data_IF_873441847601
#
_entry.id   IF_873441847601
#
_cell.length_a   1.000
_cell.length_b   1.000
_cell.length_c   1.000
_cell.angle_alpha   90.00
_cell.angle_beta   90.00
_cell.angle_gamma   90.00
#
_symmetry.space_group_name_H-M   'P 1'
#
loop_
_entity.id
_entity.type
_entity.pdbx_description
1 polymer ?
#
# COMPACT_ATOMS: atom_id res chain seq x y z
N UNK A 1 15.78 70.24 -23.47
CA UNK A 1 16.85 69.17 -22.53
C UNK A 1 15.28 68.84 -21.26
N UNK A 2 14.80 67.61 -21.76
CA UNK A 2 13.77 66.54 -20.54
C UNK A 2 13.69 65.29 -20.67
N UNK A 3 14.68 65.23 -19.55
CA UNK A 3 14.67 63.72 -19.40
C UNK A 3 13.97 62.99 -19.15
N UNK A 4 12.92 61.69 -19.42
CA UNK A 4 11.86 61.00 -19.56
C UNK A 4 12.81 60.24 -18.87
N UNK A 5 12.19 59.69 -17.43
CA UNK A 5 12.60 58.75 -16.47
C UNK A 5 11.44 57.38 -16.45
N UNK A 6 12.11 56.51 -16.90
CA UNK A 6 11.44 55.19 -17.20
C UNK A 6 11.46 54.58 -15.97
N UNK A 7 9.89 54.55 -14.87
CA UNK A 7 10.50 53.23 -13.86
C UNK A 7 9.92 51.96 -13.88
N UNK A 8 10.95 51.20 -13.67
CA UNK A 8 10.88 50.21 -14.29
C UNK A 8 9.91 49.30 -12.50
N UNK A 9 8.94 48.68 -13.11
CA UNK A 9 8.74 47.89 -12.08
C UNK A 9 9.04 46.87 -12.70
N UNK A 10 9.82 46.56 -11.25
CA UNK A 10 10.31 44.99 -10.78
C UNK A 10 9.14 44.19 -9.66
N UNK A 11 8.46 43.27 -10.77
CA UNK A 11 7.46 42.05 -10.21
C UNK A 11 8.45 41.70 -9.33
N UNK A 12 8.45 41.58 -8.21
CA UNK A 12 8.88 40.46 -7.23
C UNK A 12 7.85 39.41 -7.28
N UNK A 13 8.16 38.14 -8.16
CA UNK A 13 7.34 37.04 -8.12
C UNK A 13 8.17 36.25 -6.05
N UNK A 14 7.27 36.42 -5.85
CA UNK A 14 7.12 35.91 -4.61
C UNK A 14 7.32 33.97 -4.62
N UNK A 15 8.58 33.54 -4.50
CA UNK A 15 8.20 32.15 -4.59
C UNK A 15 6.94 31.32 -3.81
N UNK A 16 6.38 30.95 -4.44
CA UNK A 16 5.27 30.20 -4.09
C UNK A 16 5.54 29.33 -3.21
N UNK A 17 5.59 29.55 -1.94
CA UNK A 17 5.80 28.53 -0.42
C UNK A 17 4.94 27.57 -0.42
N UNK A 18 5.89 26.47 -1.11
CA UNK A 18 5.17 24.92 -1.40
C UNK A 18 4.95 24.57 -0.11
N UNK A 19 3.36 24.89 0.49
CA UNK A 19 3.18 24.28 1.69
C UNK A 19 3.40 22.82 1.69
N UNK A 20 4.05 22.08 2.68
CA UNK A 20 3.99 21.06 3.25
C UNK A 20 3.22 20.36 2.76
N UNK A 21 2.75 19.13 2.05
CA UNK A 21 1.62 18.49 2.25
C UNK A 21 1.48 17.65 3.74
N UNK A 22 0.30 18.24 4.11
CA UNK A 22 0.11 17.96 5.52
C UNK A 22 -0.49 16.32 5.70
N UNK A 23 -0.13 15.60 6.30
CA UNK A 23 -0.86 14.32 6.33
C UNK A 23 -2.25 14.29 7.00
N UNK A 24 -3.16 13.48 6.47
CA UNK A 24 -4.24 13.83 6.29
C UNK A 24 -4.49 12.97 7.96
N UNK A 25 -5.46 13.66 8.83
CA UNK A 25 -6.35 12.67 9.61
C UNK A 25 -6.66 11.20 9.58
N UNK A 26 -7.70 11.73 8.27
CA UNK A 26 -8.70 10.73 8.41
C UNK A 26 -8.38 9.55 7.87
N UNK A 27 -6.82 9.02 7.61
CA UNK A 27 -6.18 8.23 7.49
C UNK A 27 -5.95 7.48 8.86
N UNK A 28 -6.42 8.16 9.79
CA UNK A 28 -6.55 7.40 11.59
C UNK A 28 -7.60 7.74 12.36
N UNK A 29 -8.97 8.09 11.06
CA UNK A 29 -9.82 8.39 11.73
C UNK A 29 -10.85 6.76 12.56
N UNK A 30 -11.61 6.94 13.18
CA UNK A 30 -12.30 5.79 13.88
C UNK A 30 -13.08 4.62 13.03
N UNK A 31 -13.56 5.85 11.83
CA UNK A 31 -14.13 5.30 10.68
C UNK A 31 -13.92 4.49 9.97
N UNK A 32 -12.36 4.71 9.98
CA UNK A 32 -12.05 3.11 9.16
C UNK A 32 -12.24 1.86 9.75
N UNK A 33 -11.91 1.74 11.25
CA UNK A 33 -12.70 0.77 12.20
C UNK A 33 -13.87 0.40 11.86
N UNK A 34 -14.76 1.46 12.56
CA UNK A 34 -16.07 1.31 12.48
C UNK A 34 -16.44 0.54 10.91
N UNK A 35 -16.47 1.21 9.70
CA UNK A 35 -16.66 0.87 8.61
C UNK A 35 -16.63 -0.86 8.36
N UNK A 36 -14.97 -0.86 8.51
CA UNK A 36 -14.20 -2.36 8.12
C UNK A 36 -15.39 -3.29 9.12
N UNK A 37 -15.67 -3.06 10.51
CA UNK A 37 -16.44 -3.96 11.89
C UNK A 37 -17.85 -4.06 11.03
N UNK A 38 -18.51 -3.10 9.98
CA UNK A 38 -19.76 -2.83 9.66
C UNK A 38 -19.97 -3.60 8.56
N UNK A 39 -19.22 -3.54 7.63
CA UNK A 39 -19.00 -4.22 6.63
C UNK A 39 -18.80 -6.03 7.16
N UNK A 40 -17.92 -6.32 8.26
CA UNK A 40 -17.57 -7.62 8.39
C UNK A 40 -19.36 -8.41 8.88
N UNK A 41 -19.85 -7.53 9.75
CA UNK A 41 -21.33 -7.93 10.03
C UNK A 41 -22.56 -7.83 9.08
N UNK A 42 -22.18 -7.06 7.99
CA UNK A 42 -23.36 -6.96 6.89
C UNK A 42 -22.79 -8.48 5.77
N UNK A 43 -21.67 -8.68 6.51
CA UNK A 43 -20.98 -9.67 5.24
C UNK A 43 -22.22 -11.03 4.98
N UNK A 44 -22.79 -11.07 3.82
CA UNK A 44 -22.92 -12.60 3.50
C UNK A 44 -22.18 -13.65 3.29
N UNK A 45 -22.86 -14.98 3.82
CA UNK A 45 -22.38 -16.37 4.31
C UNK A 45 -21.52 -16.34 2.76
N UNK A 46 -19.98 -16.51 3.07
CA UNK A 46 -19.11 -17.06 2.07
C UNK A 46 -19.14 -15.90 0.78
N UNK A 47 -19.25 -14.94 1.04
CA UNK A 47 -18.85 -13.48 -0.03
C UNK A 47 -18.01 -12.23 0.50
N UNK A 48 -17.20 -12.06 -0.54
CA UNK A 48 -16.14 -10.81 0.18
C UNK A 48 -16.74 -9.84 -0.74
N UNK A 49 -16.46 -8.40 -0.01
CA UNK A 49 -16.70 -6.92 -0.82
C UNK A 49 -15.60 -6.73 -1.64
N UNK A 50 -15.83 -6.54 -2.88
CA UNK A 50 -15.07 -6.00 -4.24
C UNK A 50 -15.12 -4.51 -4.48
N UNK A 51 -15.81 -4.07 -4.66
CA UNK A 51 -16.27 -2.70 -4.90
C UNK A 51 -17.46 -2.40 -4.70
N UNK A 52 -17.82 -0.73 -4.37
CA UNK A 52 -19.62 -0.04 -4.40
C UNK A 52 -20.06 0.22 -5.21
N UNK A 53 -21.50 0.06 -5.25
CA UNK A 53 -22.23 0.44 -5.97
C UNK A 53 -22.43 2.37 -6.00
N UNK A 54 -23.13 2.28 -6.80
CA UNK A 54 -23.15 4.29 -6.91
C UNK A 54 -23.56 4.98 -5.98
N UNK A 55 -24.42 3.98 -4.93
CA UNK A 55 -24.85 4.24 -3.78
C UNK A 55 -23.57 4.45 -2.41
N UNK A 56 -22.97 3.73 -2.85
CA UNK A 56 -21.71 3.42 -1.68
C UNK A 56 -21.66 2.03 -1.35
N UNK A 57 -22.44 1.12 -1.40
CA UNK A 57 -22.99 -0.03 -0.96
C UNK A 57 -22.19 -1.17 -1.53
N UNK A 58 -21.32 -1.76 -0.68
CA UNK A 58 -20.76 -3.34 -1.08
C UNK A 58 -21.33 -3.75 -1.97
N UNK A 59 -20.81 -3.88 -2.98
CA UNK A 59 -21.32 -5.47 -3.85
C UNK A 59 -19.96 -7.11 -3.43
N UNK A 60 -21.16 -7.54 -3.31
CA UNK A 60 -20.33 -8.76 -2.81
C UNK A 60 -19.97 -9.90 -3.61
N UNK A 61 -19.42 -10.82 -3.73
CA UNK A 61 -18.59 -11.67 -4.47
C UNK A 61 -18.19 -12.77 -3.66
N UNK A 62 -18.16 -14.06 -4.66
CA UNK A 62 -17.64 -15.16 -3.96
C UNK A 62 -15.99 -15.52 -3.67
N UNK A 63 -15.51 -16.28 -3.02
CA UNK A 63 -14.53 -16.09 -2.59
C UNK A 63 -12.94 -16.55 -4.00
N UNK A 64 -13.84 -16.85 -4.86
CA UNK A 64 -13.12 -17.20 -6.23
C UNK A 64 -12.54 -15.38 -6.98
N UNK A 65 -13.81 -14.34 -6.41
CA UNK A 65 -12.87 -13.20 -6.88
C UNK A 65 -11.22 -12.78 -6.40
N UNK A 66 -10.68 -12.30 -7.21
CA UNK A 66 -9.48 -11.82 -7.39
C UNK A 66 -8.67 -11.65 -6.29
N UNK A 67 -9.97 -10.29 -5.68
CA UNK A 67 -9.94 -9.55 -4.46
C UNK A 67 -10.10 -9.85 -3.28
N UNK A 68 -10.67 -11.44 -2.86
CA UNK A 68 -11.02 -11.69 -2.10
C UNK A 68 -10.11 -11.70 -0.99
N UNK A 69 -8.78 -12.03 -0.95
CA UNK A 69 -7.72 -11.59 -0.09
C UNK A 69 -7.73 -10.54 0.68
N UNK A 70 -8.00 -9.01 0.26
CA UNK A 70 -7.93 -7.83 0.33
C UNK A 70 -8.62 -7.68 1.71
N UNK A 71 -9.96 -7.94 2.28
CA UNK A 71 -10.44 -7.72 3.21
C UNK A 71 -10.02 -8.06 4.40
N UNK A 72 -10.25 -9.71 4.93
CA UNK A 72 -9.44 -10.45 5.48
C UNK A 72 -8.17 -9.58 6.17
N UNK A 73 -7.29 -8.82 4.95
CA UNK A 73 -5.81 -8.46 4.66
C UNK A 73 -5.93 -7.01 5.39
N UNK A 74 -7.44 -6.21 5.45
CA UNK A 74 -7.53 -4.88 5.82
C UNK A 74 -7.99 -5.51 7.70
N UNK A 75 -8.56 -6.52 8.02
CA UNK A 75 -8.76 -6.89 9.33
C UNK A 75 -7.26 -7.01 10.03
N UNK A 76 -6.41 -7.65 9.80
CA UNK A 76 -5.17 -7.78 9.69
C UNK A 76 -4.31 -6.00 9.91
N UNK A 77 -4.19 -5.76 9.05
CA UNK A 77 -3.66 -3.89 8.82
C UNK A 77 -4.37 -3.10 10.01
N UNK A 78 -5.63 -3.33 10.27
CA UNK A 78 -6.45 -2.96 12.06
C UNK A 78 -5.79 -3.73 13.12
N UNK A 79 -5.36 -4.23 12.90
CA UNK A 79 -4.54 -5.18 14.16
C UNK A 79 -3.34 -5.20 14.26
N UNK A 80 -2.33 -4.75 13.23
CA UNK A 80 -0.81 -3.78 12.97
C UNK A 80 -1.09 -2.33 13.30
N UNK A 81 -2.35 -1.72 13.27
CA UNK A 81 -2.45 -0.43 13.60
C UNK A 81 -2.61 -0.04 15.07
N UNK A 82 -3.38 -1.45 15.58
CA UNK A 82 -3.41 -1.71 17.11
C UNK A 82 -2.49 -2.48 18.07
N UNK A 83 -1.37 -2.69 17.42
CA UNK A 83 -0.06 -2.92 17.99
C UNK A 83 0.70 -1.88 18.06
N UNK A 84 0.68 -0.78 16.89
CA UNK A 84 1.17 0.15 16.75
C UNK A 84 1.04 1.27 17.52
N UNK A 85 -0.42 1.60 18.04
CA UNK A 85 -0.68 2.31 18.74
C UNK A 85 -1.58 1.67 20.27
N UNK A 86 -2.00 0.70 20.70
CA UNK A 86 -2.67 0.21 21.63
C UNK A 86 -4.13 0.70 20.81
N UNK A 87 -5.20 0.22 21.72
CA UNK A 87 -6.61 0.00 21.33
C UNK A 87 -7.03 1.36 22.09
N UNK A 88 -7.91 2.28 21.40
CA UNK A 88 -8.90 2.91 21.93
C UNK A 88 -10.10 3.54 21.63
N UNK A 89 -10.57 4.39 22.59
CA UNK A 89 -11.79 4.40 21.81
C UNK A 89 -12.10 5.64 20.79
N UNK A 90 -10.66 7.10 20.87
CA UNK A 90 -10.37 7.86 19.69
C UNK A 90 -9.99 7.26 18.60
N UNK A 91 -9.16 5.97 18.46
CA UNK A 91 -8.60 5.47 17.66
C UNK A 91 -9.38 4.31 16.68
N UNK A 92 -10.81 3.72 17.78
CA UNK A 92 -11.84 3.13 17.28
C UNK A 92 -11.14 2.04 16.79
N UNK A 93 -9.88 1.02 17.55
CA UNK A 93 -9.69 0.25 17.49
C UNK A 93 -9.61 -1.20 18.82
N UNK A 94 -10.44 -0.87 19.52
CA UNK A 94 -11.00 -1.07 20.94
C UNK A 94 -12.20 -2.24 20.75
N UNK A 95 -13.25 -1.99 19.28
CA UNK A 95 -14.28 -2.25 18.89
C UNK A 95 -14.24 -3.56 18.16
N UNK A 96 -13.26 -4.33 18.85
CA UNK A 96 -13.26 -5.97 17.51
C UNK A 96 -11.90 -6.24 17.80
N UNK A 97 -12.20 -7.91 18.08
CA UNK A 97 -10.79 -8.67 17.80
C UNK A 97 -10.30 -8.60 16.54
N UNK A 98 -9.51 -7.95 15.57
CA UNK A 98 -9.03 -7.74 14.00
C UNK A 98 -8.15 -8.82 13.76
N UNK A 99 -7.71 -9.55 14.71
CA UNK A 99 -7.03 -10.43 13.96
C UNK A 99 -7.87 -11.85 14.13
N UNK A 100 -8.83 -12.51 15.21
CA UNK A 100 -9.68 -13.28 15.24
C UNK A 100 -10.31 -12.97 14.45
N UNK A 101 -11.30 -11.98 13.25
CA UNK A 101 -11.85 -11.52 12.29
C UNK A 101 -10.75 -11.85 10.90
N UNK A 102 -9.94 -11.32 10.71
CA UNK A 102 -9.02 -11.77 9.68
C UNK A 102 -8.80 -12.96 9.89
N UNK A 103 -8.79 -13.92 10.79
CA UNK A 103 -8.58 -15.03 10.42
C UNK A 103 -9.76 -16.13 9.99
N UNK A 104 -11.13 -15.37 10.81
CA UNK A 104 -12.15 -16.11 10.32
C UNK A 104 -12.89 -15.32 8.90
N UNK A 105 -12.55 -14.23 8.70
CA UNK A 105 -12.63 -14.12 7.27
C UNK A 105 -12.06 -14.51 6.26
N UNK A 106 -10.33 -14.84 6.49
CA UNK A 106 -9.78 -15.62 5.65
C UNK A 106 -10.63 -18.09 5.36
N UNK A 107 -11.57 -17.70 6.12
CA UNK A 107 -11.99 -19.25 5.68
C UNK A 107 -12.71 -19.25 4.52
N UNK A 108 -12.49 -20.05 3.94
CA UNK A 108 -13.38 -20.83 2.18
C UNK A 108 -12.48 -19.74 1.10
N UNK A 109 -11.56 -19.07 1.69
CA UNK A 109 -11.10 -18.41 0.49
C UNK A 109 -10.23 -19.63 -0.34
N UNK A 110 -10.26 -19.66 -1.63
CA UNK A 110 -9.56 -20.67 -2.87
C UNK A 110 -7.94 -20.94 -1.84
N UNK A 111 -7.52 -22.18 -2.42
CA UNK A 111 -6.20 -22.33 -2.12
C UNK A 111 -5.70 -23.07 -3.51
N UNK A 112 -6.03 -22.89 -4.90
CA UNK A 112 -5.90 -23.04 -6.06
C UNK A 112 -5.72 -22.29 -6.46
N UNK A 113 -5.23 -22.52 -7.61
CA UNK A 113 -5.10 -21.23 -8.94
C UNK A 113 -6.40 -21.36 -10.22
N UNK A 114 -7.49 -22.47 -10.17
CA UNK A 114 -8.24 -23.01 -11.16
C UNK A 114 -9.34 -21.91 -10.87
N UNK A 115 -9.58 -20.87 -9.88
CA UNK A 115 -10.87 -20.01 -9.54
C UNK A 115 -9.80 -18.99 -9.67
N UNK A 116 -8.69 -18.60 -9.25
CA UNK A 116 -8.21 -17.41 -9.46
C UNK A 116 -7.07 -16.67 -10.35
N UNK A 117 -6.85 -17.77 -11.00
CA UNK A 117 -5.16 -17.65 -11.67
C UNK A 117 -4.03 -17.21 -11.25
N UNK A 118 -3.61 -16.21 -11.50
CA UNK A 118 -2.27 -15.78 -11.05
C UNK A 118 -2.69 -14.98 -9.88
N UNK A 119 -3.79 -14.47 -9.65
CA UNK A 119 -4.19 -13.88 -8.33
C UNK A 119 -4.52 -14.49 -6.82
N UNK A 120 -3.77 -15.86 -6.72
CA UNK A 120 -3.48 -16.79 -5.99
C UNK A 120 -2.72 -15.97 -4.87
N UNK A 121 -1.82 -14.93 -5.32
CA UNK A 121 -0.95 -13.82 -4.29
C UNK A 121 -1.06 -12.68 -3.67
N UNK A 122 -2.81 -12.41 -4.29
CA UNK A 122 -3.94 -11.56 -3.45
C UNK A 122 -4.24 -12.22 -2.16
N UNK A 123 -4.64 -13.26 -3.16
CA UNK A 123 -5.57 -13.86 -2.40
C UNK A 123 -4.77 -14.51 -0.81
N UNK A 124 -3.31 -15.17 -1.22
CA UNK A 124 -1.94 -15.54 -0.23
C UNK A 124 -2.04 -14.27 0.86
N UNK A 125 -2.41 -13.09 0.38
CA UNK A 125 -1.86 -11.77 1.86
C UNK A 125 -2.70 -11.82 3.54
N UNK A 126 -3.63 -12.44 3.55
CA UNK A 126 -4.21 -12.72 4.93
C UNK A 126 -3.48 -13.76 5.81
N UNK A 127 -2.95 -14.95 5.13
CA UNK A 127 -1.99 -15.80 5.37
C UNK A 127 -0.64 -15.26 5.92
N UNK A 128 -0.07 -14.44 4.64
CA UNK A 128 1.20 -14.25 4.94
C UNK A 128 0.95 -12.93 6.04
N UNK A 129 -0.15 -12.09 6.59
CA UNK A 129 -0.31 -11.61 7.76
C UNK A 129 -0.08 -12.51 8.91
N UNK A 130 -1.04 -13.69 8.67
CA UNK A 130 -1.47 -14.41 10.06
C UNK A 130 0.10 -14.86 10.36
N UNK A 131 1.48 -15.64 9.38
CA UNK A 131 2.42 -15.72 9.93
C UNK A 131 3.27 -14.64 10.24
N UNK A 132 3.25 -13.78 9.91
CA UNK A 132 4.21 -12.44 10.48
C UNK A 132 3.86 -12.29 12.31
N UNK A 133 2.52 -12.27 12.73
CA UNK A 133 2.39 -12.70 13.94
C UNK A 133 2.37 -14.07 14.81
N UNK A 134 1.96 -15.25 14.07
CA UNK A 134 1.95 -16.68 14.56
C UNK A 134 3.11 -17.51 13.56
N UNK A 135 4.03 -17.03 13.07
CA UNK A 135 4.78 -18.10 12.21
C UNK A 135 4.84 -19.65 12.33
N UNK A 136 4.45 -20.13 13.56
CA UNK A 136 4.15 -21.85 13.45
C UNK A 136 2.51 -21.79 13.08
N UNK A 137 1.72 -20.86 12.47
CA UNK A 137 0.32 -21.58 12.14
C UNK A 137 0.19 -22.03 11.30
N UNK A 138 -0.03 -23.64 11.43
CA UNK A 138 -0.14 -24.35 10.32
C UNK A 138 -1.43 -24.43 9.48
N UNK A 139 -2.33 -23.71 9.52
CA UNK A 139 -3.08 -22.93 8.41
C UNK A 139 -2.24 -22.25 7.72
N UNK A 140 -1.82 -21.12 7.90
CA UNK A 140 -1.49 -20.18 7.39
C UNK A 140 -0.43 -20.95 6.31
N UNK A 141 0.46 -21.77 7.66
CA UNK A 141 1.57 -22.10 6.27
C UNK A 141 1.42 -23.49 5.52
N UNK A 142 0.50 -23.78 5.32
CA UNK A 142 -0.32 -24.88 4.65
C UNK A 142 -1.07 -23.82 3.60
N UNK A 143 -1.85 -23.02 3.60
CA UNK A 143 -2.78 -22.24 2.39
C UNK A 143 -1.21 -21.41 1.68
N UNK A 144 -0.13 -21.30 2.27
CA UNK A 144 1.08 -20.13 1.54
C UNK A 144 1.84 -21.48 0.50
N UNK A 145 2.10 -22.63 1.62
CA UNK A 145 2.38 -23.29 0.03
C UNK A 145 1.60 -24.12 -1.05
N UNK A 146 0.34 -24.14 -0.58
CA UNK A 146 -0.61 -24.67 -1.63
C UNK A 146 -0.37 -23.45 -2.53
N UNK A 147 -0.84 -22.34 -2.51
CA UNK A 147 -1.26 -21.26 -3.42
C UNK A 147 0.30 -21.01 -4.10
N UNK A 148 1.68 -20.87 -3.14
CA UNK A 148 2.90 -20.77 -4.17
C UNK A 148 2.90 -22.21 -5.13
N UNK A 149 2.61 -23.22 -4.82
CA UNK A 149 2.79 -24.55 -5.59
C UNK A 149 1.71 -24.04 -7.14
N UNK A 150 0.82 -23.63 -6.98
CA UNK A 150 -0.42 -23.26 -7.74
C UNK A 150 0.31 -22.02 -8.66
N UNK A 151 0.65 -20.92 -8.01
CA UNK A 151 1.23 -19.92 -8.66
C UNK A 151 2.41 -20.99 -9.88
N UNK A 152 3.32 -21.70 -9.14
CA UNK A 152 4.64 -22.22 -9.34
C UNK A 152 3.96 -22.92 -10.91
N UNK A 153 2.95 -23.81 -11.12
CA UNK A 153 2.54 -24.36 -11.43
C UNK A 153 2.28 -23.88 -12.94
N UNK A 154 2.07 -22.47 -13.00
CA UNK A 154 1.74 -21.20 -14.34
C UNK A 154 3.24 -20.97 -14.70
N UNK A 155 3.74 -21.57 -14.52
CA UNK A 155 5.09 -20.89 -14.71
C UNK A 155 5.57 -21.59 -15.89
N UNK A 156 6.47 -20.99 -17.08
CA UNK A 156 6.72 -21.52 -18.23
C UNK A 156 8.37 -21.01 -18.38
N UNK A 157 9.26 -21.55 -18.27
CA UNK A 157 10.53 -21.97 -18.71
C UNK A 157 11.05 -20.71 -19.39
N UNK A 158 10.48 -21.13 -21.20
CA UNK A 158 10.75 -20.66 -22.25
C UNK A 158 10.66 -18.89 -22.61
N UNK A 159 9.43 -18.91 -21.62
CA UNK A 159 9.07 -17.30 -21.41
C UNK A 159 9.48 -16.66 -19.80
N UNK A 160 10.03 -17.22 -18.86
CA UNK A 160 10.24 -17.14 -18.47
C UNK A 160 9.39 -16.18 -16.94
N UNK A 161 8.13 -16.27 -17.34
CA UNK A 161 7.28 -15.70 -16.45
C UNK A 161 6.08 -17.03 -15.98
N UNK A 162 4.84 -16.30 -14.61
CA UNK A 162 3.80 -17.05 -14.42
C UNK A 162 2.46 -16.29 -15.38
N UNK A 163 1.86 -17.37 -15.62
CA UNK A 163 1.03 -16.70 -16.19
C UNK A 163 -0.58 -16.52 -16.15
N UNK A 164 -0.75 -14.81 -16.39
CA UNK A 164 -1.62 -14.00 -15.80
C UNK A 164 -3.21 -15.34 -15.43
N UNK A 165 -3.70 -15.05 -16.66
CA UNK A 165 -5.32 -15.87 -17.31
C UNK A 165 -4.44 -17.07 -18.16
N UNK A 166 -5.43 -17.74 -18.74
CA UNK A 166 -5.58 -18.90 -19.63
C UNK A 166 -6.35 -18.40 -21.06
N UNK A 167 -5.94 -18.67 -21.94
CA UNK A 167 -6.19 -17.83 -23.39
C UNK A 167 -7.01 -19.50 -23.67
N UNK A 168 -7.76 -19.32 -25.33
CA UNK A 168 -8.20 -20.42 -26.21
C UNK A 168 -6.90 -20.65 -26.93
N UNK A 169 -6.06 -19.85 -27.16
CA UNK A 169 -4.77 -20.45 -27.29
C UNK A 169 -3.87 -21.00 -26.63
N UNK A 170 -3.16 -22.21 -26.82
CA UNK A 170 -2.62 -22.80 -25.98
C UNK A 170 -0.68 -21.99 -26.20
N UNK A 171 -0.91 -21.35 -27.40
CA UNK A 171 0.32 -20.70 -27.30
C UNK A 171 0.98 -19.19 -27.51
N UNK A 172 -0.64 -18.86 -27.20
CA UNK A 172 -0.62 -17.49 -26.11
C UNK A 172 -0.27 -17.52 -24.47
N UNK A 173 1.04 -16.81 -24.26
CA UNK A 173 0.62 -16.88 -22.64
C UNK A 173 0.75 -15.46 -22.08
N UNK A 174 -0.40 -15.04 -21.62
CA UNK A 174 -0.67 -14.05 -21.11
C UNK A 174 0.04 -13.16 -20.23
N UNK A 175 0.69 -12.06 -19.91
CA UNK A 175 1.19 -11.70 -18.72
C UNK A 175 1.05 -10.38 -18.55
N UNK A 176 0.20 -10.11 -17.05
CA UNK A 176 0.16 -8.50 -16.59
C UNK A 176 0.88 -7.94 -15.58
N UNK A 177 0.80 -6.18 -15.50
CA UNK A 177 2.11 -6.20 -14.75
C UNK A 177 1.79 -6.61 -13.26
N UNK A 178 0.52 -6.57 -12.89
CA UNK A 178 -0.19 -6.98 -11.48
C UNK A 178 0.24 -8.10 -11.00
N UNK A 179 1.02 -9.45 -12.26
CA UNK A 179 1.33 -10.44 -11.68
C UNK A 179 2.73 -10.32 -10.76
N UNK A 180 3.53 -8.78 -10.70
CA UNK A 180 4.53 -8.37 -9.78
C UNK A 180 4.27 -8.46 -8.21
N UNK A 181 2.80 -8.40 -8.09
CA UNK A 181 2.53 -8.29 -6.28
C UNK A 181 2.34 -9.38 -5.91
N UNK A 182 2.10 -10.57 -7.12
CA UNK A 182 2.01 -11.83 -6.84
C UNK A 182 3.26 -12.49 -6.37
N UNK A 183 4.48 -12.17 -6.94
CA UNK A 183 5.72 -12.99 -6.30
C UNK A 183 6.44 -12.82 -5.40
N UNK A 184 5.90 -11.94 -3.64
CA UNK A 184 6.02 -12.26 -3.08
C UNK A 184 5.82 -13.15 -2.28
N UNK A 185 4.37 -14.13 -3.02
CA UNK A 185 3.95 -15.57 -2.52
C UNK A 185 4.72 -16.54 -2.34
N UNK A 186 5.83 -16.50 -3.56
CA UNK A 186 6.83 -17.23 -4.00
C UNK A 186 8.17 -17.10 -2.84
N UNK A 187 8.45 -16.22 -2.68
CA UNK A 187 9.29 -16.49 -1.26
C UNK A 187 9.14 -16.48 0.00
N UNK A 188 7.68 -15.85 0.14
CA UNK A 188 6.92 -16.82 1.62
C UNK A 188 7.14 -18.32 1.58
N UNK A 189 7.31 -19.14 0.35
CA UNK A 189 6.29 -20.57 0.52
C UNK A 189 8.50 -20.57 0.63
N UNK A 190 9.34 -20.41 -0.29
CA UNK A 190 10.43 -20.86 -0.29
C UNK A 190 11.34 -20.63 1.31
N UNK A 191 10.74 -19.88 1.60
CA UNK A 191 11.64 -19.58 3.56
C UNK A 191 10.82 -20.49 4.76
N UNK A 192 9.91 -20.96 3.68
CA UNK A 192 9.11 -22.00 4.57
C UNK A 192 9.64 -23.19 4.82
N UNK A 193 10.06 -23.38 2.99
CA UNK A 193 10.57 -25.29 2.88
C UNK A 193 11.65 -25.15 2.00
N UNK A 194 12.66 -24.08 2.34
CA UNK A 194 14.39 -24.14 1.45
C UNK A 194 13.82 -24.18 -0.12
N UNK A 195 12.62 -24.29 -0.62
CA UNK A 195 12.76 -24.64 -2.24
C UNK A 195 13.29 -23.87 -3.22
N UNK A 196 14.67 -23.19 -3.24
CA UNK A 196 14.98 -22.49 -3.99
C UNK A 196 14.31 -22.12 -5.49
N UNK A 197 13.72 -22.89 -5.97
CA UNK A 197 12.97 -22.84 -7.59
C UNK A 197 12.07 -21.99 -7.35
N UNK A 198 11.19 -21.74 -6.36
CA UNK A 198 10.62 -20.61 -6.10
C UNK A 198 10.93 -19.51 -6.43
N UNK A 199 11.99 -19.27 -5.44
CA UNK A 199 12.74 -17.82 -5.32
C UNK A 199 13.20 -17.60 -7.21
N UNK A 200 13.74 -18.98 -8.26
CA UNK A 200 14.16 -18.47 -9.41
C UNK A 200 13.39 -17.93 -9.95
N UNK A 201 12.01 -18.60 -10.13
CA UNK A 201 11.07 -18.63 -10.72
C UNK A 201 10.19 -17.29 -10.59
N UNK A 202 10.79 -16.15 -9.39
CA UNK A 202 10.15 -14.93 -9.26
C UNK A 202 10.81 -13.93 -9.56
N UNK A 203 12.57 -14.25 -9.60
CA UNK A 203 13.46 -13.63 -10.20
C UNK A 203 13.37 -13.77 -11.26
N UNK A 204 13.08 -14.69 -12.39
CA UNK A 204 13.19 -14.74 -13.91
C UNK A 204 11.75 -13.91 -14.10
N UNK A 205 10.73 -14.10 -13.72
CA UNK A 205 9.73 -13.20 -13.89
C UNK A 205 9.67 -11.52 -13.40
N UNK A 206 10.36 -11.55 -12.58
CA UNK A 206 10.96 -9.99 -12.06
C UNK A 206 11.40 -9.34 -14.00
N UNK A 207 12.73 -10.49 -14.17
CA UNK A 207 13.61 -9.85 -14.83
C UNK A 207 13.27 -9.77 -16.13
N UNK A 208 12.00 -10.52 -16.60
CA UNK A 208 11.68 -10.66 -18.21
C UNK A 208 10.46 -9.46 -17.82
N UNK A 209 9.69 -9.13 -16.61
CA UNK A 209 8.65 -7.90 -17.25
C UNK A 209 9.92 -7.03 -16.85
N UNK A 210 10.51 -7.12 -15.96
CA UNK A 210 11.58 -5.51 -16.41
C UNK A 210 11.99 -5.63 -18.16
N UNK A 211 12.26 -5.84 -18.73
CA UNK A 211 12.82 -5.62 -19.75
C UNK A 211 11.48 -5.61 -20.94
N UNK A 212 10.00 -6.30 -20.84
CA UNK A 212 9.14 -6.23 -21.78
C UNK A 212 7.83 -5.67 -21.31
N UNK A 213 7.44 -5.29 -20.34
CA UNK A 213 6.52 -4.53 -20.09
C UNK A 213 6.94 -2.62 -19.20
N UNK A 214 8.38 -2.70 -19.28
CA UNK A 214 8.70 -1.60 -18.77
C UNK A 214 8.86 -0.52 -19.56
N UNK A 215 8.80 0.50 -20.32
CA UNK A 215 8.91 1.41 -21.44
C UNK A 215 10.24 1.73 -21.10
N UNK A 216 11.07 2.58 -22.24
CA UNK A 216 12.23 2.86 -21.87
C UNK A 216 12.17 4.77 -20.83
N UNK A 217 10.82 5.35 -21.29
CA UNK A 217 10.48 6.19 -20.94
C UNK A 217 9.89 6.05 -18.90
N UNK A 218 10.04 4.87 -18.57
CA UNK A 218 9.17 4.72 -16.75
C UNK A 218 8.19 4.53 -17.17
N UNK A 219 7.00 4.44 -18.25
CA UNK A 219 5.80 3.79 -18.41
C UNK A 219 5.67 2.37 -18.65
N UNK A 220 4.57 1.85 -18.34
CA UNK A 220 4.61 0.74 -18.31
C UNK A 220 3.41 0.35 -19.37
N UNK A 221 3.52 -1.11 -20.27
CA UNK A 221 2.46 -1.55 -20.89
C UNK A 221 1.66 -2.91 -19.30
N UNK A 222 0.39 -2.65 -19.94
CA UNK A 222 -0.50 -3.43 -19.13
C UNK A 222 -0.17 -4.77 -19.46
N UNK A 223 -0.23 -5.44 -20.12
CA UNK A 223 -0.39 -6.67 -20.58
C UNK A 223 0.62 -6.70 -21.88
N UNK A 224 1.83 -8.10 -21.73
CA UNK A 224 2.24 -8.44 -22.45
C UNK A 224 1.88 -9.87 -23.36
N UNK A 225 1.48 -10.46 -24.07
CA UNK A 225 1.68 -11.62 -25.04
C UNK A 225 2.60 -12.33 -25.26
N UNK A 226 2.49 -13.70 -25.50
CA UNK A 226 3.64 -14.15 -25.72
C UNK A 226 3.65 -15.30 -25.83
N UNK A 227 4.44 -15.90 -27.28
CA UNK A 227 4.66 -16.98 -28.24
C UNK A 227 5.35 -18.35 -26.43
N UNK A 228 4.10 -19.21 -26.10
CA UNK A 228 4.73 -20.21 -24.83
C UNK A 228 5.81 -20.93 -25.29
N UNK A 229 6.30 -20.99 -26.80
CA UNK A 229 7.15 -22.35 -27.09
C UNK A 229 8.41 -21.54 -27.38
N UNK A 230 8.46 -20.32 -27.58
CA UNK A 230 9.62 -19.64 -28.28
C UNK A 230 10.30 -18.36 -27.57
N UNK A 231 8.84 -17.90 -26.19
CA UNK A 231 9.04 -17.06 -25.45
C UNK A 231 9.55 -15.41 -25.76
N UNK A 232 9.24 -15.17 -27.16
CA UNK A 232 8.81 -14.16 -27.90
C UNK A 232 7.68 -13.34 -27.59
N UNK A 233 7.93 -11.77 -27.69
CA UNK A 233 7.07 -11.36 -27.43
C UNK A 233 6.17 -10.91 -28.73
N UNK A 234 4.62 -10.84 -28.71
CA UNK A 234 3.77 -11.08 -29.65
C UNK A 234 2.97 -9.79 -29.57
N UNK A 235 2.78 -9.50 -28.55
CA UNK A 235 2.50 -7.84 -28.77
C UNK A 235 1.98 -7.58 -26.74
N UNK A 236 1.96 -6.10 -27.05
CA UNK A 236 1.74 -5.43 -26.20
C UNK A 236 0.64 -4.54 -25.91
N UNK A 237 -0.35 -4.78 -24.85
CA UNK A 237 -1.80 -4.10 -25.22
C UNK A 237 -2.31 -3.06 -23.37
N UNK A 238 -3.39 -3.45 -23.33
CA UNK A 238 -3.67 -2.77 -22.29
C UNK A 238 -5.30 -4.15 -22.22
N UNK A 239 -6.01 -4.22 -21.02
CA UNK A 239 -7.58 -4.48 -20.87
C UNK A 239 -8.07 -3.57 -20.34
N UNK A 240 -7.19 -2.91 -18.95
CA UNK A 240 -8.15 -1.83 -18.16
C UNK A 240 -7.55 -0.53 -18.43
N UNK A 241 -6.78 0.14 -19.24
CA UNK A 241 -6.16 1.19 -19.41
C UNK A 241 -6.94 1.62 -20.73
N UNK A 242 -6.36 3.19 -21.12
CA UNK A 242 -7.00 3.68 -22.21
C UNK A 242 -6.64 3.46 -23.91
N UNK A 243 -5.48 3.28 -23.87
CA UNK A 243 -4.75 2.31 -25.02
C UNK A 243 -3.73 1.85 -25.08
N UNK A 244 -3.66 0.73 -25.86
CA UNK A 244 -2.46 -0.08 -25.50
C UNK A 244 -0.69 0.61 -25.69
N UNK A 245 -1.05 1.51 -25.49
CA UNK A 245 0.40 2.45 -25.59
C UNK A 245 -0.16 3.51 -24.45
N UNK A 246 -1.17 3.54 -23.61
CA UNK A 246 -0.86 4.29 -22.96
C UNK A 246 -0.39 4.00 -21.48
N UNK A 247 -0.36 4.67 -19.83
CA UNK A 247 -0.37 4.20 -18.91
C UNK A 247 -1.43 4.14 -17.76
N UNK A 248 -2.09 3.12 -17.88
CA UNK A 248 -3.18 2.69 -16.65
C UNK A 248 -2.07 2.79 -15.48
N UNK A 249 -2.70 4.16 -14.49
CA UNK A 249 -2.31 4.09 -13.16
C UNK A 249 -1.88 3.49 -12.28
N UNK A 250 -3.42 2.36 -12.00
CA UNK A 250 -2.98 1.15 -11.01
C UNK A 250 -2.39 0.30 -11.73
N UNK A 251 -1.96 -0.18 -12.91
CA UNK A 251 -0.76 -0.87 -13.14
C UNK A 251 0.89 -0.24 -13.23
N UNK A 252 0.80 1.38 -13.28
CA UNK A 252 2.14 1.73 -12.82
C UNK A 252 2.24 1.49 -11.36
N UNK A 253 1.03 1.54 -10.92
CA UNK A 253 1.05 1.36 -9.16
C UNK A 253 1.86 0.03 -8.76
N UNK A 254 1.29 -0.78 -9.77
CA UNK A 254 1.77 -2.31 -9.25
C UNK A 254 3.53 -2.33 -9.54
N UNK A 255 3.35 -1.99 -10.75
CA UNK A 255 4.59 -2.14 -10.90
C UNK A 255 5.81 -1.08 -9.84
N UNK A 256 5.76 -0.27 -9.75
CA UNK A 256 6.11 0.14 -8.69
C UNK A 256 6.85 -0.29 -7.72
N UNK A 257 5.51 -0.67 -7.16
CA UNK A 257 5.19 -1.60 -5.66
C UNK A 257 5.92 -2.58 -5.95
N UNK A 258 6.20 -3.50 -7.02
CA UNK A 258 6.16 -4.83 -7.32
C UNK A 258 7.75 -5.23 -7.26
N UNK A 259 8.30 -3.94 -8.15
CA UNK A 259 9.84 -4.03 -7.95
C UNK A 259 10.18 -3.35 -6.51
N UNK A 260 10.08 -2.34 -5.84
CA UNK A 260 10.53 -1.66 -4.91
C UNK A 260 10.53 -3.07 -3.46
N UNK A 261 9.45 -3.71 -4.05
CA UNK A 261 9.21 -5.61 -3.05
C UNK A 261 10.37 -6.33 -3.65
N UNK A 262 10.87 -6.37 -5.14
CA UNK A 262 11.63 -7.45 -5.60
C UNK A 262 12.48 -7.21 -4.38
N UNK A 263 13.47 -5.47 -4.71
CA UNK A 263 14.49 -5.25 -4.13
C UNK A 263 14.57 -5.48 -2.97
N UNK A 264 13.50 -5.47 -1.83
CA UNK A 264 13.71 -5.63 -0.54
C UNK A 264 13.81 -7.19 -0.22
N UNK A 265 12.93 -7.46 -1.19
CA UNK A 265 13.74 -9.51 -0.68
C UNK A 265 14.70 -10.03 -1.47
N UNK A 266 15.01 -9.39 -2.15
CA UNK A 266 16.48 -9.97 -2.92
C UNK A 266 18.30 -9.37 -2.69
N UNK A 267 17.96 -7.82 -1.93
CA UNK A 267 18.97 -7.12 -2.53
C UNK A 267 19.33 -6.35 -3.78
N UNK A 268 18.75 -6.88 -4.95
CA UNK A 268 19.00 -6.95 -6.45
C UNK A 268 18.64 -5.51 -6.60
N UNK A 269 19.89 -3.95 -6.89
CA UNK A 269 19.93 -3.03 -7.02
C UNK A 269 18.96 -2.47 -8.48
N UNK A 270 19.01 -3.46 -9.34
CA UNK A 270 18.38 -3.42 -10.92
C UNK A 270 17.02 -3.26 -10.56
N UNK A 271 16.48 -3.64 -9.09
CA UNK A 271 15.54 -3.89 -9.12
C UNK A 271 14.34 -2.04 -8.34
N UNK A 272 15.34 -2.03 -7.73
CA UNK A 272 15.48 -0.57 -7.25
C UNK A 272 15.50 0.47 -8.14
N UNK A 273 16.38 0.73 -8.96
CA UNK A 273 16.25 1.15 -10.17
C UNK A 273 15.28 1.41 -10.88
N UNK A 274 14.62 0.37 -11.46
CA UNK A 274 13.56 -0.15 -11.94
C UNK A 274 12.36 0.96 -11.13
N UNK A 275 11.77 0.87 -10.04
CA UNK A 275 11.13 1.06 -9.08
C UNK A 275 11.34 2.89 -9.03
N UNK A 276 12.17 3.38 -9.10
CA UNK A 276 13.30 4.36 -9.26
C UNK A 276 12.71 5.24 -10.37
N UNK A 277 12.50 4.44 -11.33
CA UNK A 277 12.33 4.72 -12.52
C UNK A 277 10.61 5.33 -12.84
N UNK A 278 10.29 4.21 -12.53
CA UNK A 278 8.70 3.99 -12.78
C UNK A 278 8.13 4.77 -12.13
N UNK A 279 8.73 5.20 -10.19
CA UNK A 279 8.16 6.55 -9.57
C UNK A 279 7.95 7.97 -10.04
N UNK A 280 9.11 8.08 -10.89
CA UNK A 280 10.01 9.55 -11.36
C UNK A 280 9.08 9.49 -12.66
N UNK A 281 8.87 8.55 -13.30
CA UNK A 281 7.69 8.33 -14.48
C UNK A 281 6.33 9.18 -13.99
N UNK A 282 6.04 8.13 -12.90
CA UNK A 282 4.55 8.27 -12.35
C UNK A 282 4.11 9.91 -11.53
N UNK A 283 5.43 10.90 -10.98
CA UNK A 283 4.99 12.10 -10.64
C UNK A 283 5.62 12.90 -11.11
N UNK A 284 6.18 12.71 -12.50
CA UNK A 284 6.38 13.72 -13.65
C UNK A 284 5.30 13.79 -14.13
N UNK A 285 4.19 12.54 -14.67
CA UNK A 285 3.06 12.86 -15.11
C UNK A 285 1.87 13.25 -14.38
N UNK A 286 1.89 13.29 -13.25
CA UNK A 286 0.72 13.64 -12.05
C UNK A 286 0.45 15.32 -12.05
N UNK A 287 -1.06 15.55 -12.40
CA UNK A 287 -1.38 16.53 -13.03
C UNK A 287 -1.58 17.57 -11.47
N UNK A 288 -1.63 18.93 -11.47
CA UNK A 288 -1.23 19.67 -10.76
C UNK A 288 -1.94 20.03 -9.47
N UNK A 289 -3.25 19.88 -9.70
CA UNK A 289 -4.30 19.32 -8.39
C UNK A 289 -3.92 18.01 -7.54
N UNK A 290 -2.69 17.33 -7.75
CA UNK A 290 -2.11 16.17 -7.11
C UNK A 290 -3.06 14.88 -7.27
N UNK A 291 -4.54 14.48 -7.81
CA UNK A 291 -5.60 13.56 -8.13
C UNK A 291 -4.83 12.96 -9.53
N UNK A 292 -4.46 11.34 -9.26
CA UNK A 292 -3.94 10.77 -9.63
C UNK A 292 -5.02 10.05 -11.29
N UNK A 293 -5.12 10.76 -12.61
CA UNK A 293 -5.88 10.04 -13.19
C UNK A 293 -6.48 8.25 -13.07
N UNK A 294 -7.65 7.68 -13.35
CA UNK A 294 -7.51 6.47 -13.94
C UNK A 294 -6.65 5.90 -14.97
N UNK A 295 -5.74 6.81 -16.24
CA UNK A 295 -4.75 6.26 -16.96
C UNK A 295 -4.28 8.00 -17.36
N UNK A 296 -3.21 8.05 -17.25
CA UNK A 296 -2.52 9.23 -17.89
C UNK A 296 -2.41 9.75 -18.97
N UNK A 297 -2.74 9.09 -19.65
CA UNK A 297 -3.14 9.08 -21.16
C UNK A 297 -4.65 9.26 -21.93
N UNK A 298 -5.13 9.49 -21.07
CA UNK A 298 -7.03 9.39 -21.01
C UNK A 298 -7.45 11.03 -21.68
N UNK A 299 -8.41 11.20 -22.20
CA UNK A 299 -9.17 12.73 -22.35
C UNK A 299 -9.44 12.84 -21.41
N UNK A 300 -9.42 14.19 -20.77
CA UNK A 300 -9.67 14.99 -19.67
C UNK A 300 -11.28 15.71 -19.51
N UNK A 301 -11.85 15.67 -20.92
CA UNK A 301 -12.85 15.81 -21.39
C UNK A 301 -14.37 14.53 -21.12
N UNK A 302 -15.23 14.87 -20.82
CA UNK A 302 -16.02 15.76 -20.25
C UNK A 302 -15.35 15.93 -18.86
N UNK A 303 -15.01 14.47 -17.92
CA UNK A 303 -14.27 14.74 -17.37
C UNK A 303 -13.25 13.66 -16.77
N UNK A 304 -12.45 14.04 -16.20
CA UNK A 304 -10.88 13.54 -16.23
C UNK A 304 -11.30 12.48 -15.00
N UNK A 305 -11.38 11.01 -15.06
CA UNK A 305 -11.59 10.01 -14.44
C UNK A 305 -10.33 10.28 -12.95
N UNK A 306 -10.82 10.25 -12.05
CA UNK A 306 -9.64 9.58 -10.70
C UNK A 306 -9.39 7.92 -11.19
N UNK A 307 -8.28 7.59 -10.02
CA UNK A 307 -8.16 6.35 -9.66
C UNK A 307 -7.98 6.49 -7.94
N UNK A 308 -8.49 6.63 -7.10
CA UNK A 308 -8.41 6.47 -5.74
C UNK A 308 -7.25 5.18 -5.44
N UNK A 309 -7.90 4.18 -5.84
CA UNK A 309 -6.87 2.55 -5.69
C UNK A 309 -5.41 2.62 -5.26
N UNK A 310 -4.93 3.37 -6.84
CA UNK A 310 -3.99 3.49 -7.72
C UNK A 310 -2.88 5.02 -6.85
N UNK A 311 -3.89 5.77 -5.91
CA UNK A 311 -3.46 6.40 -5.36
C UNK A 311 -2.68 6.06 -3.77
N UNK A 312 -3.85 5.46 -3.59
CA UNK A 312 -3.66 4.72 -2.07
C UNK A 312 -2.19 3.41 -2.02
N UNK A 313 -1.83 3.02 -3.45
CA UNK A 313 -0.74 2.00 -3.83
C UNK A 313 0.10 2.83 -4.04
N UNK A 314 0.22 3.83 -5.01
CA UNK A 314 1.43 4.75 -5.05
C UNK A 314 2.40 5.06 -4.02
N UNK A 315 1.27 5.48 -2.46
CA UNK A 315 1.57 5.98 -1.86
C UNK A 315 2.19 5.42 -0.86
N UNK A 316 2.02 4.06 -0.78
CA UNK A 316 2.30 2.84 0.28
C UNK A 316 4.32 2.58 -1.17
N UNK A 317 3.53 2.27 -1.92
CA UNK A 317 4.96 1.92 -2.90
C UNK A 317 6.49 2.70 -2.99
N UNK A 318 5.91 4.45 -2.91
CA UNK A 318 6.96 5.28 -2.60
C UNK A 318 7.51 5.22 -0.91
N UNK A 319 6.61 4.95 -0.04
CA UNK A 319 7.03 4.97 1.75
C UNK A 319 7.96 3.70 1.52
N UNK A 320 7.92 3.22 0.55
CA UNK A 320 8.82 1.70 0.75
C UNK A 320 10.08 2.02 -0.14
N UNK A 321 10.20 2.86 -1.11
CA UNK A 321 11.31 3.35 -1.37
C UNK A 321 12.13 4.44 -0.42
N UNK A 322 11.28 4.98 -0.13
CA UNK A 322 11.72 6.13 1.01
C UNK A 322 12.78 5.02 2.37
N UNK A 323 12.34 3.93 2.67
CA UNK A 323 13.80 2.82 3.46
C UNK A 323 14.46 2.44 2.64
N UNK A 324 14.33 2.33 1.29
CA UNK A 324 15.13 1.74 0.58
C UNK A 324 16.32 2.77 -0.15
N UNK A 325 15.73 3.64 -0.21
CA UNK A 325 16.84 5.19 -0.92
C UNK A 325 17.11 6.04 0.05
N UNK A 326 18.02 5.80 0.90
CA UNK A 326 17.62 7.00 1.99
C UNK A 326 18.31 8.19 1.34
N UNK A 327 19.01 8.24 0.43
CA UNK A 327 19.23 9.33 -0.55
C UNK A 327 18.35 10.53 -0.95
N UNK A 328 17.31 9.74 -1.30
CA UNK A 328 15.68 10.39 -1.56
C UNK A 328 15.09 10.17 -0.73
N UNK A 329 14.97 9.77 0.29
CA UNK A 329 13.87 9.56 0.83
C UNK A 329 13.08 10.31 1.60
N UNK A 330 13.72 11.75 1.89
CA UNK A 330 12.61 12.83 1.91
C UNK A 330 11.63 13.41 0.73
N UNK A 331 12.12 12.85 -0.50
CA UNK A 331 11.60 13.20 -1.96
C UNK A 331 10.49 12.14 -1.66
N UNK A 332 10.69 10.85 -1.55
CA UNK A 332 9.62 9.59 -2.09
C UNK A 332 8.82 10.07 -0.35
N UNK A 333 8.63 10.56 0.76
CA UNK A 333 7.68 10.41 1.51
C UNK A 333 7.35 11.83 1.22
N UNK A 334 7.46 13.01 0.73
CA UNK A 334 7.11 14.04 0.52
C UNK A 334 6.00 13.60 -0.45
N UNK A 335 5.92 13.19 -1.97
CA UNK A 335 5.30 12.67 -2.53
C UNK A 335 3.95 11.79 -2.27
N UNK A 336 4.58 11.07 -1.29
CA UNK A 336 3.54 9.85 -0.56
C UNK A 336 2.44 10.62 0.41
N UNK A 337 3.30 11.73 1.07
CA UNK A 337 1.99 12.43 2.01
C UNK A 337 1.25 13.09 0.53
N UNK A 338 1.85 14.13 -0.13
CA UNK A 338 1.45 14.69 -0.91
C UNK A 338 -0.39 14.15 -1.74
N UNK A 339 -0.04 12.53 -2.30
CA UNK A 339 -0.57 12.20 -3.19
C UNK A 339 -1.89 11.32 -1.80
N UNK A 340 -1.47 11.40 -1.02
CA UNK A 340 -2.45 10.45 0.23
C UNK A 340 -3.61 12.09 0.42
N UNK A 341 -3.08 12.75 0.84
CA UNK A 341 -3.50 14.31 0.66
C UNK A 341 -4.60 14.72 -0.16
N UNK A 342 -4.13 14.60 -1.66
CA UNK A 342 -5.10 14.76 -2.71
C UNK A 342 -5.98 13.78 -2.62
N UNK A 343 -5.71 12.45 -2.75
CA UNK A 343 -7.12 11.32 -2.54
C UNK A 343 -7.47 11.20 -1.70
N UNK A 344 -7.47 11.98 -0.26
CA UNK A 344 -8.22 11.88 0.72
C UNK A 344 -9.12 12.78 0.91
N UNK A 345 -8.69 14.11 0.08
CA UNK A 345 -9.34 15.33 -0.45
C UNK A 345 -10.30 14.69 -1.38
N UNK A 346 -10.27 14.43 -2.25
CA UNK A 346 -10.81 14.06 -3.69
C UNK A 346 -11.86 13.04 -2.74
N UNK A 347 -11.71 11.60 -2.25
CA UNK A 347 -12.11 10.62 -2.73
C UNK A 347 -12.54 9.86 -0.65
N UNK A 348 -12.55 10.72 0.07
CA UNK A 348 -13.04 10.69 1.36
C UNK A 348 -14.82 10.74 1.57
N UNK A 349 -15.33 9.50 2.11
CA UNK A 349 -16.57 9.38 1.74
C UNK A 349 -17.60 8.81 3.09
N UNK A 350 -17.11 9.39 4.15
CA UNK A 350 -18.09 8.89 5.69
C UNK A 350 -19.10 8.35 5.09
N UNK A 351 -20.49 9.29 4.16
CA UNK A 351 -21.58 8.13 3.78
C UNK A 351 -21.29 6.71 3.28
N UNK A 352 -20.45 6.55 2.68
CA UNK A 352 -20.36 5.69 2.03
C UNK A 352 -19.67 4.17 2.86
N UNK A 353 -20.03 2.82 2.22
CA UNK A 353 -19.56 1.68 3.38
C UNK A 353 -17.81 1.69 2.88
N UNK A 354 -17.34 2.01 1.88
CA UNK A 354 -15.96 2.26 1.49
C UNK A 354 -15.10 3.54 2.05
N UNK A 355 -14.02 3.38 2.37
CA UNK A 355 -13.56 4.57 2.91
C UNK A 355 -13.61 5.71 1.91
N UNK A 356 -13.01 5.04 0.68
CA UNK A 356 -12.57 5.55 -0.63
C UNK A 356 -13.59 5.66 -1.46
N UNK A 357 -13.95 6.55 -2.50
CA UNK A 357 -14.97 6.45 -3.33
C UNK A 357 -13.70 6.95 -4.56
N UNK A 358 -14.22 6.99 -5.93
CA UNK A 358 -13.63 7.70 -7.28
C UNK A 358 -12.35 6.66 -7.30
N UNK A 359 -12.63 5.43 -7.36
CA UNK A 359 -11.79 4.59 -7.61
C UNK A 359 -12.54 3.88 -9.04
N UNK A 360 -12.06 3.43 -9.70
CA UNK A 360 -11.82 2.82 -11.52
C UNK A 360 -10.95 1.29 -11.67
N UNK A 361 -12.44 0.44 -11.24
CA UNK A 361 -12.49 -0.60 -11.66
C UNK A 361 -11.84 -1.54 -12.66
N UNK A 362 -12.72 -0.91 -14.18
CA UNK A 362 -12.58 -1.35 -15.50
C UNK A 362 -13.30 -0.46 -16.02
N UNK A 363 -12.52 1.01 -16.65
CA UNK A 363 -13.20 2.19 -17.56
C UNK A 363 -14.04 1.36 -18.93
N UNK A 364 -12.74 0.60 -19.23
CA UNK A 364 -13.44 -0.39 -20.54
C UNK A 364 -15.01 -0.69 -20.48
N UNK A 365 -15.41 -1.27 -18.90
CA UNK A 365 -16.60 -1.96 -18.70
C UNK A 365 -17.65 -0.99 -17.84
N UNK A 366 -17.21 -0.26 -18.31
CA UNK A 366 -18.03 1.55 -17.30
C UNK A 366 -18.46 0.67 -15.79
N UNK A 367 -17.34 0.17 -15.33
CA UNK A 367 -16.93 0.05 -13.71
C UNK A 367 -15.78 1.15 -13.38
N UNK A 368 -16.09 2.20 -12.76
CA UNK A 368 -15.72 3.69 -12.01
C UNK A 368 -16.72 4.69 -11.01
N UNK A 369 -15.39 5.83 -10.80
CA UNK A 369 -16.46 6.28 -9.82
C UNK A 369 -17.19 5.08 -8.48
N UNK A 370 -15.87 4.15 -7.45
CA UNK A 370 -16.69 3.12 -6.71
C UNK A 370 -15.46 3.51 -6.00
N UNK A 371 -16.04 2.87 -4.77
CA UNK A 371 -15.35 2.43 -3.64
C UNK A 371 -14.43 0.79 -4.02
N UNK A 372 -13.24 0.71 -3.57
CA UNK A 372 -12.59 -0.11 -3.69
C UNK A 372 -12.15 -1.39 -2.67
N UNK A 373 -12.22 -2.51 -2.62
CA UNK A 373 -11.75 -3.64 -1.19
C UNK A 373 -10.09 -3.23 -0.76
N UNK A 374 -9.63 -3.32 -2.12
CA UNK A 374 -7.63 -2.75 -2.70
C UNK A 374 -7.46 -1.58 -2.26
N UNK A 375 -7.95 -0.69 -2.52
CA UNK A 375 -8.16 0.56 -2.40
C UNK A 375 -8.15 1.29 -0.71
N UNK A 376 -9.24 0.87 -0.23
CA UNK A 376 -9.16 0.83 1.28
C UNK A 376 -8.60 0.53 1.93
N UNK A 377 -7.98 -1.41 1.64
CA UNK A 377 -6.72 -2.21 2.17
C UNK A 377 -5.35 -1.23 2.14
N UNK A 378 -4.82 -0.59 0.73
CA UNK A 378 -3.88 0.41 0.93
C UNK A 378 -3.77 1.34 1.81
N UNK A 379 -4.43 1.95 1.39
CA UNK A 379 -5.12 3.71 2.33
C UNK A 379 -5.10 3.30 3.60
N UNK A 380 -5.58 2.28 4.70
CA UNK A 380 -4.63 2.21 5.79
C UNK A 380 -3.54 1.52 6.03
N UNK A 381 -3.60 0.81 5.25
CA UNK A 381 -1.45 0.46 5.06
C UNK A 381 -0.88 1.32 5.19
N UNK A 382 -0.80 2.35 4.17
CA UNK A 382 -0.48 3.96 4.34
C UNK A 382 -0.65 4.16 5.88
N UNK A 383 -1.02 4.30 6.27
CA UNK A 383 -1.37 5.29 7.47
C UNK A 383 -0.90 4.39 8.94
N UNK A 384 -0.77 2.92 8.43
CA UNK A 384 0.18 2.20 9.35
C UNK A 384 1.93 2.60 9.17
N UNK A 385 2.27 2.28 7.83
CA UNK A 385 3.99 2.60 7.11
C UNK A 385 4.24 4.23 7.57
N UNK A 386 2.81 5.06 7.60
CA UNK A 386 3.76 6.76 8.02
C UNK A 386 3.95 6.26 9.80
N UNK A 387 3.16 5.67 10.65
CA UNK A 387 2.85 5.60 11.77
C UNK A 387 4.58 4.88 12.16
N UNK A 388 4.46 3.58 11.72
CA UNK A 388 6.23 2.78 11.94
C UNK A 388 7.09 3.38 11.52
N UNK A 389 7.15 4.56 10.38
CA UNK A 389 8.30 5.48 10.13
C UNK A 389 8.49 6.80 10.95
N UNK A 390 7.93 7.15 12.07
CA UNK A 390 7.95 7.72 12.68
C UNK A 390 7.37 9.60 11.95
N UNK A 391 6.93 8.99 10.87
CA UNK A 391 5.62 10.42 10.07
C UNK A 391 4.83 10.61 10.94
N UNK A 392 3.82 10.01 11.61
CA UNK A 392 3.17 10.54 12.19
C UNK A 392 2.24 9.63 13.51
N UNK A 393 2.11 10.44 14.34
CA UNK A 393 1.55 10.20 15.80
C UNK A 393 -0.03 9.40 15.78
N UNK A 394 0.35 8.09 16.96
CA UNK A 394 -1.13 7.45 16.81
C UNK A 394 -2.47 8.79 17.68
N UNK A 395 -3.40 8.95 17.36
CA UNK A 395 -4.68 9.26 17.93
C UNK A 395 -4.50 9.02 19.11
N UNK A 396 -4.02 10.06 20.32
CA UNK A 396 -4.53 9.71 21.80
C UNK A 396 -5.74 10.33 22.48
N UNK A 397 -6.56 11.40 22.08
CA UNK A 397 -7.93 12.03 21.96
C UNK A 397 -9.00 11.66 20.97
N UNK A 398 -9.80 11.48 21.33
CA UNK A 398 -10.92 11.70 19.82
C UNK A 398 -10.69 13.09 18.94
N UNK A 399 -9.99 14.51 20.12
CA UNK A 399 -10.00 15.61 19.28
C UNK A 399 -8.42 15.93 19.23
N UNK A 400 -7.85 14.90 18.87
CA UNK A 400 -6.34 15.22 18.81
C UNK A 400 -6.15 14.69 17.40
N UNK A 401 -6.35 15.42 16.36
CA UNK A 401 -5.56 15.26 15.07
C UNK A 401 -4.84 16.44 14.74
N UNK A 402 -3.37 16.15 15.59
CA UNK A 402 -2.49 17.26 15.66
C UNK A 402 -1.18 16.93 14.90
N UNK A 403 -0.73 16.93 13.36
CA UNK A 403 -0.04 16.33 13.27
C UNK A 403 1.36 17.12 13.75
N UNK A 404 2.12 16.10 13.80
CA UNK A 404 3.88 16.32 14.95
C UNK A 404 4.56 17.47 14.16
N UNK A 405 4.96 18.35 14.31
CA UNK A 405 5.49 19.81 14.30
C UNK A 405 6.88 19.16 14.05
N UNK A 406 7.41 19.46 12.80
CA UNK A 406 8.88 19.57 12.18
C UNK A 406 9.43 20.01 12.58
N UNK A 407 9.94 20.01 14.06
CA UNK A 407 11.17 20.91 14.72
C UNK A 407 12.49 20.91 14.28
N UNK A 408 12.58 21.81 12.93
CA UNK A 408 13.78 22.84 12.70
C UNK A 408 13.85 24.06 14.05
N UNK A 409 15.21 23.64 14.53
CA UNK A 409 15.73 24.87 15.92
C UNK A 409 15.32 26.01 15.09
N UNK A 410 14.94 27.24 16.29
CA UNK A 410 15.18 28.24 16.23
C UNK A 410 15.00 28.67 17.61
N UNK A 411 16.02 29.43 18.10
CA UNK A 411 15.66 30.34 19.58
C UNK A 411 15.63 31.29 19.38
N UNK A 412 14.76 31.88 20.21
CA UNK A 412 15.01 33.40 20.70
C UNK A 412 14.29 33.19 22.40
N UNK A 413 15.46 34.03 22.88
CA UNK A 413 15.00 34.42 24.53
C UNK A 413 13.81 35.07 24.81
N UNK A 414 13.59 34.88 25.84
CA UNK A 414 13.35 36.42 26.61
C UNK A 414 13.08 35.94 28.31
N UNK A 415 13.25 36.53 29.31
CA UNK A 415 13.09 36.32 30.77
C UNK A 415 12.27 37.17 31.05
N UNK A 416 11.78 36.42 32.72
CA UNK A 416 11.47 37.48 33.90
C UNK A 416 11.05 36.71 35.01
N UNK A 417 11.40 36.34 36.21
CA UNK A 417 11.26 36.47 37.50
C UNK A 417 9.47 36.28 37.93
N UNK A 418 9.30 36.34 39.14
CA UNK A 418 9.73 35.62 40.25
C UNK A 418 8.79 35.08 41.36
N UNK A 419 9.72 34.05 42.15
CA UNK A 419 9.28 33.83 43.42
C UNK A 419 7.80 33.41 44.67
N UNK A 420 8.35 32.00 44.74
CA UNK A 420 7.20 31.76 45.73
C UNK A 420 7.37 32.54 47.33
N UNK A 421 6.22 31.66 47.86
CA UNK A 421 6.45 31.04 49.13
C UNK A 421 5.41 29.94 49.28
N UNK A 422 5.71 28.31 49.68
CA UNK A 422 4.87 27.84 50.80
C UNK A 422 5.34 28.07 52.50
N UNK A 423 5.07 26.84 52.95
CA UNK A 423 4.49 25.95 53.36
C UNK A 423 3.61 25.75 54.27
N UNK A 424 2.71 24.79 54.47
CA UNK A 424 2.27 23.68 55.71
C UNK A 424 2.68 22.03 55.35
N UNK A 425 3.05 21.66 56.23
CA UNK A 425 3.37 20.19 56.26
C UNK A 425 1.94 19.21 56.93
N UNK A 426 2.03 17.98 56.75
CA UNK A 426 1.88 16.91 57.43
C UNK A 426 2.39 15.77 57.46
N UNK A 427 3.25 15.14 57.74
CA UNK A 427 3.82 13.69 57.63
C UNK A 427 2.54 12.83 58.01
N UNK A 428 2.88 11.40 57.79
CA UNK A 428 3.86 10.08 57.73
C UNK A 428 3.46 8.66 57.17
N UNK A 429 4.98 8.50 57.32
CA UNK A 429 5.26 7.18 57.28
C UNK A 429 5.35 5.61 57.10
N UNK A 430 6.04 5.33 56.05
CA UNK A 430 6.38 3.67 55.75
C UNK A 430 5.84 2.78 54.82
N UNK A 431 6.46 2.17 54.14
CA UNK A 431 8.13 1.78 54.75
C UNK A 431 8.61 1.03 53.34
N UNK A 432 9.24 0.64 52.94
CA UNK A 432 10.11 0.01 51.99
C UNK A 432 10.43 -1.51 51.86
N UNK A 433 10.51 -1.94 50.72
CA UNK A 433 10.96 -3.22 49.96
C UNK A 433 10.92 -2.84 49.09
N UNK A 434 12.45 -3.21 48.77
CA UNK A 434 12.94 -2.95 47.21
C UNK A 434 12.99 -4.36 46.76
N UNK A 435 12.74 -4.65 45.69
CA UNK A 435 13.04 -5.57 44.96
C UNK A 435 13.40 -5.72 43.25
N UNK A 436 14.28 -6.29 42.52
CA UNK A 436 15.21 -6.49 41.25
C UNK A 436 14.30 -5.95 40.28
N UNK A 437 15.22 -5.05 39.54
CA UNK A 437 15.02 -4.37 37.72
C UNK A 437 15.69 -5.56 37.56
N UNK A 438 15.49 -6.77 37.14
CA UNK A 438 15.95 -7.45 35.88
C UNK A 438 15.42 -8.39 35.30
N UNK A 439 13.59 -7.91 35.08
CA UNK A 439 12.98 -8.86 34.18
C UNK A 439 12.64 -8.00 33.09
N UNK A 440 12.74 -7.28 32.94
CA UNK A 440 12.19 -6.18 31.87
C UNK A 440 12.29 -5.81 30.73
N UNK A 441 13.63 -6.65 29.90
CA UNK A 441 14.32 -6.91 28.64
C UNK A 441 14.35 -7.54 27.46
N UNK A 442 13.30 -8.55 28.10
CA UNK A 442 13.31 -10.05 27.25
C UNK A 442 11.99 -9.76 26.27
N UNK A 443 11.36 -8.71 26.26
CA UNK A 443 9.46 -8.65 25.91
C UNK A 443 9.64 -7.44 24.28
N UNK A 444 10.85 -6.46 24.06
CA UNK A 444 10.01 -5.49 23.61
C UNK A 444 11.08 -5.26 22.17
N UNK A 445 11.87 -6.80 21.92
CA UNK A 445 12.48 -6.72 20.46
C UNK A 445 11.68 -7.76 19.58
N UNK A 446 10.24 -8.08 19.47
CA UNK A 446 9.15 -8.41 19.01
C UNK A 446 8.51 -7.68 17.76
N UNK A 447 8.35 -6.16 18.54
CA UNK A 447 7.44 -6.22 17.72
C UNK A 447 8.02 -4.05 16.87
N UNK A 448 8.78 -4.38 16.48
CA UNK A 448 9.68 -3.80 15.07
C UNK A 448 10.08 -4.69 14.22
N UNK A 449 9.37 -4.72 13.09
CA UNK A 449 9.95 -5.69 12.20
C UNK A 449 11.10 -5.31 11.43
N UNK A 450 12.23 -4.94 12.36
CA UNK A 450 13.66 -4.83 11.23
C UNK A 450 13.95 -6.56 11.27
N UNK A 451 14.02 -6.76 9.96
CA UNK A 451 14.55 -7.73 9.88
C UNK A 451 16.38 -7.72 10.05
N UNK A 452 16.89 -7.86 10.93
CA UNK A 452 18.21 -7.33 10.82
C UNK A 452 18.76 -9.00 11.00
N UNK A 453 18.03 -10.00 9.92
CA UNK A 453 18.91 -11.55 9.32
C UNK A 453 19.37 -11.46 7.96
N UNK A 454 20.00 -10.35 7.41
CA UNK A 454 20.65 -10.21 6.47
C UNK A 454 22.06 -11.20 6.95
N UNK A 455 22.36 -12.12 6.87
CA UNK A 455 23.67 -13.04 6.21
C UNK A 455 23.11 -14.09 6.13
N UNK A 456 23.43 -15.13 5.12
CA UNK A 456 23.45 -16.12 4.63
C UNK A 456 22.16 -16.28 3.36
#
# INVERSE_FOLDING_TARGET
MLASTTILLAALLLPAQLTVAQIPPELFSPLGPQKVLAAERARPNQRWPQWTNANGQWVWFDAGAWTSGFFPATHYALNSRRILCGANAANGLNIADWRALGINASRGLPLDARSVGHDVGFISFPFVEELALNPNDQTAIRSINSLANALAQRFNDRVGCTRSWDTSDPNQFTVIIDNMMNLELLFHSARLTGNQRLRDIAIRHADTTMRHHIRPDGGTWHVVDYDARTGGVIRKRTAQGYSDSSTWTRGQSWGIYGFANMHRLTGEVRYLDTARRMANYFLSRLPADGFVPWDFDAPTTPTRLADSSASALVANALLLLARQDPANAQHWRDNAIRILAAVTRLAWRPNWQSLLSNGTVHRPQNNYNTGTVYGDYYYILAGNELIASGLAACPRSADAFVAVPNTSNETTSDSSDSVDPEPVKDDDTNSALAFNMDSLLGGLLAVAGLSLYTLF
#
